data_IF_777210843177
#
_entry.id   IF_777210843177
#
_cell.length_a   1.000
_cell.length_b   1.000
_cell.length_c   1.000
_cell.angle_alpha   90.00
_cell.angle_beta   90.00
_cell.angle_gamma   90.00
#
_symmetry.space_group_name_H-M   'P 1'
#
loop_
_entity.id
_entity.type
_entity.pdbx_description
1 polymer ?
#
# COMPACT_ATOMS: atom_id res chain seq x y z
N UNK A 1 36.55 16.86 22.80
CA UNK A 1 35.65 16.53 22.32
C UNK A 1 35.05 15.22 23.36
N UNK A 2 34.08 14.76 23.58
CA UNK A 2 33.52 13.70 24.49
C UNK A 2 34.44 12.49 23.82
N UNK A 3 34.68 11.73 25.25
CA UNK A 3 35.86 10.95 24.91
C UNK A 3 35.00 9.29 24.68
N UNK A 4 33.98 9.75 24.00
CA UNK A 4 32.57 8.67 22.69
C UNK A 4 33.50 8.83 21.43
N UNK A 5 34.13 9.98 21.01
CA UNK A 5 34.48 10.30 19.77
C UNK A 5 36.04 10.31 19.91
N UNK A 6 36.93 9.36 21.20
CA UNK A 6 37.63 9.22 21.19
C UNK A 6 38.73 8.28 19.88
N UNK A 7 37.97 7.34 19.40
CA UNK A 7 38.18 6.44 18.53
C UNK A 7 38.58 6.94 17.04
N UNK A 8 39.35 6.40 16.74
CA UNK A 8 39.28 6.78 15.06
C UNK A 8 38.40 5.43 14.14
N UNK A 9 37.97 4.76 14.59
CA UNK A 9 37.09 3.42 14.46
C UNK A 9 35.92 2.84 15.29
N UNK A 10 34.98 2.66 14.74
CA UNK A 10 33.59 2.23 15.78
C UNK A 10 34.52 0.41 16.64
N UNK A 11 34.39 0.76 17.90
CA UNK A 11 34.61 -0.54 18.11
C UNK A 11 34.11 -1.42 17.71
N UNK A 12 33.80 -2.46 17.21
CA UNK A 12 34.07 -3.85 16.37
C UNK A 12 33.09 -5.00 17.51
N UNK A 13 33.70 -4.91 18.39
CA UNK A 13 32.80 -5.46 19.79
C UNK A 13 31.29 -4.94 20.45
N UNK A 14 31.55 -4.03 19.90
CA UNK A 14 30.08 -3.24 20.68
C UNK A 14 28.62 -2.47 19.35
N UNK A 15 29.44 -3.18 18.18
CA UNK A 15 28.78 -3.07 17.00
C UNK A 15 27.41 -3.90 17.26
N UNK A 16 26.53 -3.21 17.45
CA UNK A 16 25.26 -4.31 17.45
C UNK A 16 24.33 -5.06 16.11
N UNK A 17 25.43 -6.16 15.65
CA UNK A 17 25.25 -7.32 14.66
C UNK A 17 24.75 -8.65 15.05
N UNK A 18 23.59 -8.78 14.39
CA UNK A 18 23.59 -10.19 14.47
C UNK A 18 24.13 -11.59 13.47
N UNK A 19 25.35 -11.49 13.57
CA UNK A 19 25.95 -12.14 13.25
C UNK A 19 26.52 -13.75 13.79
N UNK A 20 25.78 -14.54 13.56
CA UNK A 20 26.21 -15.72 14.04
C UNK A 20 27.29 -16.12 14.65
N UNK A 21 28.43 -16.04 13.95
CA UNK A 21 29.82 -16.25 13.95
C UNK A 21 30.80 -15.23 15.29
N UNK A 22 29.73 -14.33 15.22
CA UNK A 22 30.34 -13.33 16.42
C UNK A 22 29.63 -13.34 17.68
N UNK A 23 28.95 -14.33 17.95
CA UNK A 23 28.13 -14.73 19.29
C UNK A 23 27.68 -16.10 19.40
N UNK A 24 28.60 -16.90 18.29
CA UNK A 24 28.95 -18.58 18.62
C UNK A 24 27.16 -19.22 18.68
N UNK A 25 25.96 -18.85 18.53
CA UNK A 25 24.82 -19.56 18.30
C UNK A 25 24.07 -18.06 17.21
N UNK A 26 22.82 -18.56 16.80
CA UNK A 26 21.48 -17.42 16.08
C UNK A 26 21.18 -16.99 17.39
N UNK A 27 20.98 -17.31 18.48
CA UNK A 27 19.90 -17.07 19.35
C UNK A 27 20.77 -16.26 19.81
N UNK A 28 21.68 -16.52 20.66
CA UNK A 28 22.87 -15.70 21.11
C UNK A 28 23.28 -14.19 20.72
N UNK A 29 23.42 -14.51 19.25
CA UNK A 29 23.19 -12.78 17.80
C UNK A 29 22.09 -12.27 18.35
N UNK A 30 20.77 -13.17 18.07
CA UNK A 30 20.02 -12.18 18.07
C UNK A 30 19.68 -11.86 19.56
N UNK A 31 19.37 -12.20 20.81
CA UNK A 31 19.73 -11.50 21.74
C UNK A 31 20.57 -10.60 22.26
N UNK A 32 21.73 -10.94 21.51
CA UNK A 32 23.02 -9.72 21.89
C UNK A 32 22.26 -8.23 21.13
N UNK A 33 21.85 -8.71 20.08
CA UNK A 33 21.37 -7.20 19.12
C UNK A 33 20.04 -6.24 19.70
N UNK A 34 19.53 -7.43 20.27
CA UNK A 34 17.97 -7.18 20.93
C UNK A 34 18.14 -6.49 22.16
N UNK A 35 19.05 -6.87 23.08
CA UNK A 35 19.29 -6.32 24.60
C UNK A 35 20.17 -4.68 24.34
N UNK A 36 20.98 -4.89 23.02
CA UNK A 36 21.64 -3.94 22.92
C UNK A 36 20.72 -2.25 22.38
N UNK A 37 20.15 -2.95 21.10
CA UNK A 37 19.06 -2.08 20.46
C UNK A 37 17.88 -1.19 21.46
N UNK A 38 17.58 -1.97 22.55
CA UNK A 38 16.47 -1.96 23.35
C UNK A 38 17.36 -1.16 24.58
N UNK A 39 18.07 -0.81 24.79
CA UNK A 39 19.01 -0.14 25.54
C UNK A 39 19.67 1.02 24.80
N UNK A 40 19.87 0.97 23.75
CA UNK A 40 20.26 2.14 22.89
C UNK A 40 18.98 3.00 22.90
N UNK A 41 17.79 2.68 22.52
CA UNK A 41 16.67 2.80 21.87
C UNK A 41 16.27 4.11 23.69
N UNK A 42 16.11 2.90 24.30
CA UNK A 42 15.81 3.48 25.71
C UNK A 42 16.83 4.47 26.33
N UNK A 43 18.30 4.98 25.90
CA UNK A 43 18.89 6.17 26.44
C UNK A 43 18.30 6.98 25.01
N UNK A 44 18.36 6.89 24.29
CA UNK A 44 17.49 7.76 23.10
C UNK A 44 15.83 8.41 23.54
N UNK A 45 15.08 7.95 24.05
CA UNK A 45 13.94 7.92 24.70
C UNK A 45 13.59 8.95 25.87
N UNK A 46 14.72 8.68 26.86
CA UNK A 46 15.04 9.06 28.14
C UNK A 46 15.83 11.06 28.16
N UNK A 47 16.36 10.99 27.27
CA UNK A 47 17.97 11.99 26.89
C UNK A 47 17.22 13.16 25.32
N UNK A 48 15.95 12.45 25.12
CA UNK A 48 15.06 13.33 23.76
C UNK A 48 14.71 13.92 24.41
N UNK A 49 14.66 15.49 23.92
CA UNK A 49 13.53 16.36 24.93
C UNK A 49 12.04 16.52 24.31
N UNK A 50 11.08 16.06 24.82
CA UNK A 50 10.01 15.85 24.79
C UNK A 50 9.07 16.32 23.76
N UNK A 51 9.16 18.03 23.51
CA UNK A 51 8.55 18.74 22.50
C UNK A 51 9.34 17.88 20.80
N UNK A 52 10.12 17.22 20.92
CA UNK A 52 10.39 17.11 19.43
C UNK A 52 10.30 15.51 19.44
N UNK A 53 10.10 15.19 18.08
CA UNK A 53 9.82 13.59 17.45
C UNK A 53 11.66 13.66 17.45
N UNK A 54 11.38 12.03 17.31
CA UNK A 54 12.80 11.23 16.93
C UNK A 54 12.46 10.38 16.05
N UNK A 55 13.19 10.82 14.98
CA UNK A 55 13.48 9.91 13.53
C UNK A 55 14.29 9.02 13.08
N UNK A 56 13.81 7.38 13.25
CA UNK A 56 14.57 6.55 12.83
C UNK A 56 15.00 5.83 11.85
N UNK A 57 16.16 5.98 11.38
CA UNK A 57 16.08 5.43 9.58
C UNK A 57 16.40 3.48 9.96
N UNK A 58 15.26 2.98 9.04
CA UNK A 58 15.89 1.64 9.12
C UNK A 58 15.62 1.54 7.70
N UNK A 59 16.74 0.34 7.32
CA UNK A 59 16.70 -0.20 6.21
C UNK A 59 16.53 -1.48 6.44
N UNK A 60 15.10 -1.78 5.59
CA UNK A 60 14.67 -2.98 5.42
C UNK A 60 15.11 -3.91 3.63
N UNK A 61 15.48 -5.00 4.44
CA UNK A 61 15.51 -6.49 2.79
C UNK A 61 15.02 -6.78 2.83
N UNK A 62 14.01 -6.48 1.08
CA UNK A 62 13.09 -7.64 0.44
C UNK A 62 13.18 -8.81 0.62
N UNK A 63 14.19 -9.67 0.60
CA UNK A 63 14.57 -11.10 0.41
C UNK A 63 13.93 -11.67 1.89
N UNK A 64 13.17 -10.59 2.88
CA UNK A 64 12.80 -11.40 4.22
C UNK A 64 11.27 -11.33 3.92
N UNK A 65 10.26 -10.54 2.99
CA UNK A 65 9.28 -11.42 2.43
C UNK A 65 9.08 -12.14 1.82
N UNK A 66 9.02 -13.31 2.49
CA UNK A 66 9.09 -15.14 1.82
C UNK A 66 7.68 -15.24 2.18
N UNK A 67 6.36 -15.07 1.34
CA UNK A 67 5.12 -15.53 1.64
C UNK A 67 4.26 -14.56 1.97
N UNK A 68 3.12 -14.66 1.81
CA UNK A 68 1.81 -13.63 2.64
C UNK A 68 1.93 -12.97 3.61
N UNK A 69 3.18 -13.25 4.62
CA UNK A 69 3.43 -12.45 5.83
C UNK A 69 4.43 -11.48 5.23
N UNK A 70 3.81 -10.33 5.78
CA UNK A 70 4.39 -8.99 5.56
C UNK A 70 5.50 -8.40 6.44
N UNK A 71 5.47 -9.77 7.44
CA UNK A 71 5.96 -9.27 8.84
C UNK A 71 7.40 -9.94 8.67
N UNK A 72 8.73 -9.49 8.81
CA UNK A 72 9.55 -10.23 8.73
C UNK A 72 10.12 -10.09 10.06
N UNK A 73 10.41 -11.17 10.50
CA UNK A 73 10.71 -11.16 11.94
C UNK A 73 11.96 -10.44 12.66
N UNK A 74 12.65 -9.48 11.79
CA UNK A 74 13.60 -8.74 12.15
C UNK A 74 13.20 -7.23 12.28
N UNK A 75 11.89 -7.19 11.38
CA UNK A 75 11.28 -5.26 11.64
C UNK A 75 10.48 -6.00 12.94
N UNK A 76 9.75 -6.88 13.11
CA UNK A 76 9.09 -7.01 14.14
C UNK A 76 9.59 -6.86 15.96
N UNK A 77 11.13 -7.45 15.62
CA UNK A 77 11.91 -7.55 16.77
C UNK A 77 12.63 -6.18 16.86
N UNK A 78 12.45 -4.97 16.24
CA UNK A 78 12.85 -4.23 15.66
C UNK A 78 11.69 -3.20 16.43
N UNK A 79 10.73 -2.99 16.06
CA UNK A 79 9.36 -2.54 16.59
C UNK A 79 9.62 -2.56 18.13
N UNK A 80 9.32 -3.94 18.46
CA UNK A 80 9.29 -4.46 19.86
C UNK A 80 10.51 -3.29 20.62
N UNK A 81 11.76 -3.49 20.70
CA UNK A 81 12.64 -3.22 20.94
C UNK A 81 12.00 -1.65 20.99
N UNK A 82 12.08 -0.90 20.28
CA UNK A 82 11.28 0.55 19.93
C UNK A 82 10.29 0.96 20.78
N UNK A 83 9.07 -0.20 21.25
CA UNK A 83 7.80 0.51 22.51
C UNK A 83 8.45 0.03 23.60
N UNK A 84 8.85 -1.02 23.70
CA UNK A 84 9.78 -1.22 24.64
C UNK A 84 10.99 -0.34 25.54
N UNK A 85 11.81 0.38 25.09
CA UNK A 85 12.34 1.62 25.21
C UNK A 85 11.36 2.62 25.48
N UNK A 86 9.81 3.08 25.36
CA UNK A 86 9.45 3.62 25.49
C UNK A 86 8.82 4.66 24.85
N UNK A 87 9.31 4.49 23.41
CA UNK A 87 8.27 5.33 22.72
C UNK A 87 7.40 4.76 21.98
N UNK A 88 6.38 5.65 21.79
CA UNK A 88 5.11 5.30 20.82
C UNK A 88 5.85 6.05 19.38
N UNK A 89 5.11 5.37 18.40
CA UNK A 89 5.08 5.65 17.17
C UNK A 89 3.62 5.96 16.72
N UNK A 90 4.30 7.05 15.52
CA UNK A 90 3.49 8.76 15.20
C UNK A 90 3.69 8.72 13.80
N UNK A 91 4.44 8.13 13.52
CA UNK A 91 3.97 8.11 11.77
C UNK A 91 5.07 7.17 10.91
N UNK A 92 5.22 6.69 10.03
CA UNK A 92 6.38 5.89 9.31
C UNK A 92 6.11 6.62 8.06
N UNK A 93 7.74 6.99 7.17
CA UNK A 93 7.23 7.42 5.89
C UNK A 93 8.52 6.92 5.38
N UNK A 94 8.41 6.14 3.57
CA UNK A 94 8.91 5.39 2.74
C UNK A 94 10.10 6.55 2.45
N UNK A 95 11.38 6.23 2.61
CA UNK A 95 12.10 6.47 1.80
C UNK A 95 12.70 5.84 0.25
N UNK A 96 13.18 5.71 -0.58
CA UNK A 96 13.35 5.65 -1.52
C UNK A 96 15.38 6.16 -1.58
N UNK A 97 16.21 5.27 -1.58
CA UNK A 97 17.22 5.62 -1.03
C UNK A 97 18.41 5.79 -2.86
N UNK A 98 18.54 6.42 -3.16
CA UNK A 98 19.32 6.26 -4.75
C UNK A 98 21.08 5.23 -5.02
N UNK A 99 20.77 4.75 -4.17
CA UNK A 99 22.03 3.89 -4.01
C UNK A 99 21.89 2.97 -4.29
N UNK A 100 21.95 2.17 -5.88
CA UNK A 100 22.64 0.73 -6.50
C UNK A 100 23.56 0.15 -6.36
N UNK A 101 24.82 1.05 -5.30
CA UNK A 101 26.03 0.57 -4.94
C UNK A 101 26.32 -0.83 -3.82
N UNK A 102 26.22 -1.44 -4.12
CA UNK A 102 26.56 -2.72 -3.45
C UNK A 102 27.99 -3.54 -4.45
N UNK A 103 29.06 -3.51 -4.68
CA UNK A 103 30.16 -4.01 -4.94
C UNK A 103 30.42 -5.20 -4.45
N UNK A 104 28.87 -5.96 -4.23
CA UNK A 104 29.21 -7.69 -4.08
C UNK A 104 27.97 -8.05 -5.06
N UNK A 105 28.48 -8.41 -6.16
CA UNK A 105 27.87 -9.59 -7.10
C UNK A 105 27.00 -10.55 -6.39
N UNK A 106 25.92 -10.49 -5.97
CA UNK A 106 25.07 -11.39 -5.75
C UNK A 106 23.84 -11.50 -4.76
N UNK A 107 24.06 -10.82 -3.80
CA UNK A 107 23.15 -10.50 -2.60
C UNK A 107 22.61 -8.93 -2.11
N UNK A 108 21.22 -9.02 -2.22
CA UNK A 108 20.81 -7.81 -1.25
C UNK A 108 20.92 -6.31 -1.74
N UNK A 109 19.81 -6.05 -3.16
CA UNK A 109 19.61 -4.54 -3.14
C UNK A 109 18.58 -4.29 -2.19
N UNK A 110 19.32 -3.41 -1.21
CA UNK A 110 18.43 -2.43 -0.37
C UNK A 110 17.42 -1.48 -1.31
N UNK A 111 16.16 -2.03 -1.44
CA UNK A 111 14.98 -1.60 -2.24
C UNK A 111 14.22 -0.80 -1.50
N UNK A 112 14.30 -0.30 -0.22
CA UNK A 112 13.62 0.96 0.50
C UNK A 112 13.88 1.05 1.85
N UNK A 113 14.09 2.27 2.40
CA UNK A 113 14.48 2.98 3.75
C UNK A 113 13.06 3.35 4.20
N UNK A 114 12.72 3.16 5.81
CA UNK A 114 11.78 3.58 6.19
C UNK A 114 12.10 4.45 7.82
N UNK A 115 11.55 5.56 7.54
CA UNK A 115 11.53 6.60 8.47
C UNK A 115 10.41 6.02 9.66
N UNK A 116 11.26 6.11 10.89
CA UNK A 116 9.96 6.18 11.77
C UNK A 116 9.93 7.01 12.23
N UNK A 117 8.76 8.09 12.80
CA UNK A 117 8.88 8.92 13.64
C UNK A 117 8.32 8.12 15.36
N UNK A 118 9.08 8.72 15.98
CA UNK A 118 8.70 8.32 17.25
C UNK A 118 8.73 9.46 17.84
N UNK A 119 7.61 9.18 19.61
CA UNK A 119 7.42 10.29 20.41
C UNK A 119 7.77 9.38 21.67
N UNK A 120 8.11 10.20 22.61
CA UNK A 120 7.82 9.56 24.13
C UNK A 120 6.86 9.15 24.34
N UNK A 121 6.46 7.80 24.55
CA UNK A 121 4.68 7.71 25.16
C UNK A 121 4.68 8.16 26.07
N UNK A 122 3.33 8.28 26.79
CA UNK A 122 2.57 8.82 28.08
C UNK A 122 2.70 7.87 28.72
N UNK A 123 3.65 8.08 30.25
CA UNK A 123 3.77 7.49 31.12
C UNK A 123 2.55 7.18 31.82
N UNK A 124 1.46 7.88 31.75
CA UNK A 124 0.09 7.67 32.04
C UNK A 124 -0.92 7.44 30.93
N UNK A 125 0.07 6.83 30.37
CA UNK A 125 -1.03 6.52 28.83
C UNK A 125 -1.59 4.91 29.26
N UNK A 126 -3.50 4.90 29.29
CA UNK A 126 -4.23 3.54 30.10
C UNK A 126 -3.51 2.16 28.93
N UNK A 127 -3.73 1.26 29.62
CA UNK A 127 -3.90 0.19 28.90
C UNK A 127 -6.07 0.10 28.62
N UNK A 128 -5.88 -1.07 27.29
CA UNK A 128 -6.70 -1.11 26.53
C UNK A 128 -7.41 -2.44 26.14
N UNK A 129 -8.56 -2.73 25.88
CA UNK A 129 -8.61 -4.31 25.44
C UNK A 129 -8.65 -4.13 23.89
N UNK A 130 -8.47 -5.46 23.53
CA UNK A 130 -8.39 -5.93 22.46
C UNK A 130 -9.61 -5.34 21.36
N UNK A 131 -10.49 -5.31 22.15
CA UNK A 131 -11.94 -4.89 21.31
C UNK A 131 -11.93 -3.40 20.90
N UNK A 132 -11.63 -2.50 21.77
CA UNK A 132 -11.36 -1.13 21.75
C UNK A 132 -10.03 -0.63 20.73
N UNK A 133 -9.29 -1.25 20.93
CA UNK A 133 -7.77 -1.16 20.02
C UNK A 133 -8.52 -1.55 18.50
N UNK A 134 -8.97 -2.33 18.02
CA UNK A 134 -9.69 -3.23 17.03
C UNK A 134 -10.79 -1.81 16.58
N UNK A 135 -11.69 -1.43 17.17
CA UNK A 135 -12.65 -0.18 16.78
C UNK A 135 -11.54 1.24 16.75
N UNK A 136 -11.04 1.75 17.64
CA UNK A 136 -9.96 2.38 16.52
C UNK A 136 -9.32 2.43 15.73
N UNK A 137 -8.64 1.10 15.23
CA UNK A 137 -7.67 0.92 14.47
C UNK A 137 -9.12 0.88 12.81
N UNK A 138 -9.87 0.56 13.12
CA UNK A 138 -11.21 0.39 11.94
C UNK A 138 -11.95 2.13 11.72
N UNK A 139 -11.62 3.13 12.91
CA UNK A 139 -11.84 4.49 12.65
C UNK A 139 -10.43 5.27 12.08
N UNK A 140 -9.46 5.05 12.42
CA UNK A 140 -7.80 5.76 12.37
C UNK A 140 -7.49 5.26 10.74
N UNK A 141 -7.15 3.88 10.58
CA UNK A 141 -6.92 3.62 9.57
C UNK A 141 -7.08 3.93 8.02
N UNK A 142 -9.13 3.92 8.06
CA UNK A 142 -8.96 4.00 6.51
C UNK A 142 -8.46 5.38 6.31
N UNK A 143 -8.97 6.77 7.07
CA UNK A 143 -8.94 8.19 6.95
C UNK A 143 -7.32 8.71 6.59
N UNK A 144 -6.57 7.52 7.17
CA UNK A 144 -5.14 7.68 6.60
C UNK A 144 -4.87 6.87 5.49
N UNK A 145 -5.52 6.09 5.10
CA UNK A 145 -5.41 5.53 3.34
C UNK A 145 -6.00 6.62 2.71
N UNK A 146 -6.90 7.03 3.13
CA UNK A 146 -7.61 7.84 1.95
C UNK A 146 -6.56 8.94 1.79
N UNK A 147 -6.15 9.83 2.97
CA UNK A 147 -4.85 10.54 2.54
C UNK A 147 -3.53 10.45 2.10
N UNK A 148 -3.19 8.93 2.52
CA UNK A 148 -2.13 8.46 1.57
C UNK A 148 -2.17 8.25 -0.29
N UNK A 149 -3.54 7.23 -0.26
CA UNK A 149 -4.44 6.83 -1.69
C UNK A 149 -4.15 8.61 -2.78
N UNK A 150 -4.51 9.38 -1.68
CA UNK A 150 -4.77 10.69 -2.34
C UNK A 150 -3.03 11.32 -2.55
N UNK A 151 -2.35 11.54 -1.82
CA UNK A 151 -1.04 11.56 -2.07
C UNK A 151 -0.61 10.49 -2.98
N UNK A 152 0.57 10.61 -3.74
CA UNK A 152 1.42 10.01 -4.92
C UNK A 152 2.34 8.86 -4.38
N UNK A 153 1.91 8.46 -3.48
CA UNK A 153 2.58 6.64 -2.90
C UNK A 153 2.46 6.15 -3.41
N UNK A 154 3.34 5.32 -3.83
CA UNK A 154 3.49 4.16 -4.95
C UNK A 154 2.79 3.16 -4.00
N UNK A 155 2.18 2.01 -4.63
CA UNK A 155 1.17 0.96 -3.97
C UNK A 155 2.86 0.02 -2.74
N UNK A 156 3.63 -0.33 -3.35
CA UNK A 156 4.40 -0.94 -2.31
C UNK A 156 5.23 -0.09 -1.26
N UNK A 157 5.11 1.36 -1.64
CA UNK A 157 5.23 2.10 -0.26
C UNK A 157 4.22 2.08 0.47
N UNK A 158 2.90 2.38 -0.46
CA UNK A 158 1.88 1.89 0.48
C UNK A 158 1.65 0.87 1.66
N UNK A 159 1.87 0.19 1.25
CA UNK A 159 1.69 -1.12 2.37
C UNK A 159 2.64 -1.32 3.72
N UNK A 160 4.30 -0.33 3.23
CA UNK A 160 4.79 0.24 4.24
C UNK A 160 4.85 1.50 5.21
N UNK A 161 4.08 2.53 4.23
CA UNK A 161 3.27 3.74 5.20
C UNK A 161 2.04 3.59 5.82
N UNK A 162 1.20 2.58 5.75
CA UNK A 162 0.23 1.79 6.65
C UNK A 162 0.20 1.66 8.14
N UNK A 163 1.41 1.03 7.56
CA UNK A 163 2.09 0.19 9.30
C UNK A 163 1.93 1.91 10.17
N UNK A 164 2.74 2.58 9.85
CA UNK A 164 2.77 3.64 10.78
C UNK A 164 1.15 4.27 11.15
N UNK A 165 0.59 4.36 10.93
CA UNK A 165 -0.94 4.50 11.18
C UNK A 165 -1.52 4.05 12.14
N UNK A 166 -1.25 2.75 11.42
CA UNK A 166 -1.77 0.92 12.43
C UNK A 166 -1.26 1.30 14.04
N UNK A 167 0.26 1.26 13.62
CA UNK A 167 1.00 0.81 14.96
C UNK A 167 1.09 2.45 15.60
N UNK A 168 0.75 3.46 15.37
CA UNK A 168 0.39 4.15 15.91
C UNK A 168 -0.75 4.50 17.09
N UNK A 169 -1.84 3.65 16.41
CA UNK A 169 -3.30 3.69 17.21
C UNK A 169 -2.56 2.87 18.60
N UNK A 170 -1.43 1.21 17.96
CA UNK A 170 -1.33 0.45 19.08
C UNK A 170 -0.44 0.64 20.04
N UNK A 171 0.55 1.70 19.37
CA UNK A 171 1.81 2.39 20.29
C UNK A 171 1.07 3.23 21.18
N UNK A 172 0.52 4.34 20.82
CA UNK A 172 -0.32 5.43 21.83
C UNK A 172 -0.84 4.74 23.44
N UNK A 173 -0.85 3.42 23.41
CA UNK A 173 -2.15 2.78 24.82
C UNK A 173 -0.52 2.19 25.61
N UNK A 174 -0.75 1.83 26.93
CA UNK A 174 0.48 1.12 27.08
C UNK A 174 0.70 -0.31 27.10
N UNK A 175 -0.40 -0.99 27.00
CA UNK A 175 -0.38 -2.25 26.84
C UNK A 175 -2.08 -2.05 25.94
N UNK A 176 -2.51 -3.47 25.06
CA UNK A 176 -3.49 -3.37 24.42
C UNK A 176 -3.36 -5.20 24.87
N UNK A 177 -4.48 -5.73 25.71
CA UNK A 177 -4.68 -6.46 26.24
C UNK A 177 -6.07 -7.72 25.54
N UNK A 178 -5.40 -8.92 25.59
CA UNK A 178 -6.41 -9.54 25.09
C UNK A 178 -7.32 -10.47 26.37
N UNK A 179 -8.16 -11.39 26.11
CA UNK A 179 -9.14 -11.62 26.76
C UNK A 179 -8.70 -12.36 27.91
N UNK A 180 -7.67 -12.99 28.44
CA UNK A 180 -6.67 -13.51 28.92
C UNK A 180 -6.18 -12.56 29.79
N UNK A 181 -6.18 -11.20 29.81
CA UNK A 181 -5.16 -9.98 30.34
C UNK A 181 -4.06 -10.07 29.82
N UNK A 182 -3.33 -10.76 28.99
CA UNK A 182 -2.06 -10.95 28.81
C UNK A 182 -1.77 -9.45 27.99
N UNK A 183 -0.84 -9.05 27.47
CA UNK A 183 -0.36 -8.23 26.49
C UNK A 183 -0.30 -8.69 25.28
N UNK A 184 -1.21 -8.28 24.28
CA UNK A 184 -0.76 -8.65 22.74
C UNK A 184 0.51 -8.50 22.41
N UNK A 185 1.01 -9.19 21.20
CA UNK A 185 2.39 -9.20 20.73
C UNK A 185 2.43 -7.63 19.77
N UNK A 186 3.88 -7.15 18.79
CA UNK A 186 3.71 -6.66 18.37
C UNK A 186 3.11 -7.43 16.76
N UNK A 187 3.75 -8.34 16.76
CA UNK A 187 3.11 -9.26 16.10
C UNK A 187 1.55 -9.80 15.19
N UNK A 188 0.91 -10.01 16.61
CA UNK A 188 -0.46 -10.07 16.52
C UNK A 188 -1.06 -8.70 15.88
N UNK A 189 -0.56 -7.60 16.28
CA UNK A 189 -1.15 -6.05 16.11
C UNK A 189 -0.85 -5.84 14.68
N UNK A 190 0.42 -6.61 14.29
CA UNK A 190 0.70 -6.14 12.38
C UNK A 190 -0.28 -6.80 12.02
N UNK A 191 -0.55 -8.16 12.32
CA UNK A 191 -1.58 -9.20 11.72
C UNK A 191 -2.93 -8.23 11.65
N UNK A 192 -3.45 -7.94 12.67
CA UNK A 192 -4.60 -7.22 12.88
C UNK A 192 -4.44 -5.83 11.89
N UNK A 193 -3.65 -5.45 11.85
CA UNK A 193 -3.46 -3.98 10.97
C UNK A 193 -3.32 -3.82 9.27
N UNK A 194 -2.43 -5.31 8.82
CA UNK A 194 -2.64 -5.91 7.65
C UNK A 194 -3.87 -6.58 7.03
N UNK A 195 -4.99 -7.09 8.18
CA UNK A 195 -6.28 -7.44 7.94
C UNK A 195 -6.76 -6.12 7.51
N UNK A 196 -6.90 -5.21 8.16
CA UNK A 196 -7.90 -3.68 8.32
C UNK A 196 -7.66 -3.46 7.19
N UNK A 197 -6.15 -3.43 6.65
CA UNK A 197 -5.77 -2.72 5.51
C UNK A 197 -6.42 -3.32 3.99
N UNK A 198 -5.97 -4.86 3.99
CA UNK A 198 -7.38 -5.57 3.65
C UNK A 198 -8.43 -5.42 2.89
N UNK A 199 -9.09 -5.19 4.27
CA UNK A 199 -10.70 -5.26 4.34
C UNK A 199 -10.93 -3.69 3.68
N UNK A 200 -9.83 -2.21 3.89
CA UNK A 200 -10.23 -1.23 2.90
C UNK A 200 -10.16 -1.33 2.08
N UNK A 201 -9.16 -2.16 1.06
CA UNK A 201 -9.07 -2.42 -0.31
C UNK A 201 -10.35 -2.99 -0.92
N UNK A 202 -10.98 -4.27 0.15
CA UNK A 202 -12.07 -4.84 -0.48
C UNK A 202 -13.06 -4.25 -0.03
N UNK A 203 -13.42 -3.56 0.43
CA UNK A 203 -15.00 -3.31 1.00
C UNK A 203 -15.19 -1.60 0.33
N UNK A 204 -14.38 -1.11 -0.39
CA UNK A 204 -13.86 0.33 -1.51
C UNK A 204 -15.51 0.14 -2.47
N UNK A 205 -15.87 -1.06 -2.63
CA UNK A 205 -16.80 -1.19 -3.91
C UNK A 205 -17.93 -0.44 -3.56
N UNK A 206 -18.36 0.09 -2.53
CA UNK A 206 -19.59 1.00 -2.63
C UNK A 206 -19.56 2.08 -4.04
N UNK A 207 -18.72 2.66 -3.92
CA UNK A 207 -18.78 3.37 -5.32
C UNK A 207 -18.42 3.55 -6.48
N UNK A 208 -17.99 1.94 -6.62
CA UNK A 208 -17.51 1.50 -7.78
C UNK A 208 -19.09 0.68 -9.05
N UNK A 209 -19.21 0.85 -10.17
CA UNK A 209 -20.33 0.32 -10.81
C UNK A 209 -20.36 -0.77 -10.88
N UNK A 210 -21.32 -1.33 -11.15
CA UNK A 210 -21.86 -2.94 -10.88
C UNK A 210 -20.89 -4.08 -11.81
N UNK A 211 -20.45 -3.74 -12.93
CA UNK A 211 -19.51 -4.36 -13.52
C UNK A 211 -18.05 -4.37 -13.33
N UNK A 212 -17.56 -3.69 -12.98
CA UNK A 212 -16.20 -3.32 -12.22
C UNK A 212 -16.56 -4.32 -10.91
N UNK A 213 -17.74 -4.22 -10.47
CA UNK A 213 -17.69 -5.33 -9.01
C UNK A 213 -17.88 -6.91 -9.38
N UNK A 214 -18.29 -6.51 -10.28
CA UNK A 214 -18.56 -8.25 -11.33
C UNK A 214 -16.94 -8.91 -11.72
N UNK A 215 -15.91 -7.57 -12.22
CA UNK A 215 -14.65 -8.12 -12.48
C UNK A 215 -13.51 -8.38 -11.63
N UNK A 216 -14.30 -7.67 -10.35
CA UNK A 216 -13.39 -7.60 -9.36
C UNK A 216 -13.48 -9.39 -8.39
N UNK A 217 -14.21 -9.71 -8.49
CA UNK A 217 -14.90 -10.84 -7.84
C UNK A 217 -14.83 -12.21 -8.96
N UNK A 218 -14.78 -11.74 -10.31
CA UNK A 218 -14.73 -12.79 -11.32
C UNK A 218 -12.69 -12.93 -11.18
N UNK A 219 -12.37 -11.76 -11.29
CA UNK A 219 -10.80 -11.90 -11.21
C UNK A 219 -10.14 -12.40 -10.26
N UNK A 220 -10.54 -12.20 -8.43
CA UNK A 220 -10.21 -12.95 -7.22
C UNK A 220 -10.16 -14.43 -7.14
N UNK A 221 -11.21 -15.05 -7.93
CA UNK A 221 -11.50 -16.38 -8.00
C UNK A 221 -10.88 -17.11 -9.04
N UNK A 222 -10.67 -16.61 -10.15
CA UNK A 222 -10.35 -17.19 -11.52
C UNK A 222 -9.62 -16.35 -12.69
N UNK A 223 -9.00 -15.30 -12.07
CA UNK A 223 -7.72 -14.71 -12.91
C UNK A 223 -8.49 -14.17 -14.01
N UNK A 224 -7.36 -14.20 -14.79
CA UNK A 224 -7.35 -14.33 -16.22
C UNK A 224 -8.41 -15.38 -16.86
N UNK A 225 -8.33 -16.59 -16.38
CA UNK A 225 -8.94 -17.79 -16.56
C UNK A 225 -9.85 -18.17 -17.32
N UNK A 226 -10.47 -19.19 -17.82
CA UNK A 226 -11.90 -19.04 -18.12
C UNK A 226 -12.51 -19.70 -17.11
N UNK A 227 -13.89 -19.68 -16.74
CA UNK A 227 -14.71 -20.41 -15.47
C UNK A 227 -15.76 -20.60 -16.54
N UNK A 228 -16.96 -20.63 -15.59
CA UNK A 228 -18.10 -21.66 -16.02
C UNK A 228 -19.58 -20.42 -16.24
N UNK A 229 -20.33 -20.76 -17.30
CA UNK A 229 -20.98 -19.82 -17.30
C UNK A 229 -22.30 -19.87 -16.14
N UNK A 230 -22.67 -20.51 -15.57
CA UNK A 230 -23.17 -20.52 -14.72
C UNK A 230 -22.80 -20.04 -13.26
N UNK A 231 -21.10 -19.82 -13.23
CA UNK A 231 -20.79 -19.78 -11.51
C UNK A 231 -20.93 -17.54 -12.54
N UNK A 232 -20.51 -17.52 -13.08
CA UNK A 232 -20.80 -15.89 -13.80
C UNK A 232 -21.88 -15.06 -14.01
N UNK A 233 -23.00 -16.00 -14.11
CA UNK A 233 -24.62 -15.53 -13.61
C UNK A 233 -24.73 -15.26 -12.70
N UNK A 234 -24.32 -16.34 -11.80
CA UNK A 234 -24.62 -16.01 -10.25
C UNK A 234 -24.03 -14.67 -9.62
N UNK A 235 -22.76 -15.12 -10.27
CA UNK A 235 -21.48 -13.56 -9.59
C UNK A 235 -22.47 -11.98 -10.13
N UNK A 236 -22.82 -12.25 -11.60
CA UNK A 236 -23.53 -11.04 -12.12
C UNK A 236 -24.41 -10.38 -11.43
N UNK A 237 -25.65 -11.92 -11.27
CA UNK A 237 -26.96 -11.16 -10.40
C UNK A 237 -26.38 -10.65 -9.16
N UNK A 238 -25.59 -11.49 -8.02
CA UNK A 238 -24.72 -11.00 -7.16
C UNK A 238 -24.82 -9.30 -6.92
N UNK A 239 -23.93 -8.99 -7.83
CA UNK A 239 -23.51 -7.47 -7.99
C UNK A 239 -24.53 -6.45 -8.79
N UNK A 240 -25.65 -7.15 -9.48
CA UNK A 240 -26.35 -6.14 -9.84
C UNK A 240 -26.21 -5.66 -11.50
N UNK A 241 -26.13 -7.16 -12.19
CA UNK A 241 -25.76 -6.92 -13.47
C UNK A 241 -25.83 -8.32 -14.37
N UNK A 242 -25.40 -8.19 -15.70
CA UNK A 242 -25.73 -9.58 -16.05
C UNK A 242 -24.46 -9.70 -17.15
N UNK A 243 -24.14 -11.27 -17.52
CA UNK A 243 -22.89 -11.31 -18.09
C UNK A 243 -23.00 -10.71 -20.32
N UNK A 244 -24.61 -10.86 -20.67
CA UNK A 244 -24.45 -9.94 -21.71
C UNK A 244 -24.39 -8.70 -21.54
N UNK A 245 -24.75 -8.00 -20.55
CA UNK A 245 -24.49 -6.43 -20.23
C UNK A 245 -22.75 -6.32 -19.90
N UNK A 246 -22.32 -6.70 -19.28
CA UNK A 246 -20.83 -7.06 -19.21
C UNK A 246 -20.22 -7.19 -20.77
N UNK A 247 -20.44 -8.22 -21.06
CA UNK A 247 -19.90 -8.35 -22.48
C UNK A 247 -19.74 -7.55 -23.56
N UNK A 248 -21.21 -6.53 -23.46
CA UNK A 248 -21.82 -5.48 -24.14
C UNK A 248 -21.04 -4.16 -23.57
N UNK A 249 -20.13 -3.89 -22.52
CA UNK A 249 -19.12 -3.32 -21.86
C UNK A 249 -17.82 -3.53 -22.67
N UNK A 250 -17.64 -4.86 -23.50
CA UNK A 250 -16.29 -5.35 -23.71
C UNK A 250 -15.23 -5.32 -22.50
N UNK A 251 -15.33 -5.95 -21.75
CA UNK A 251 -14.33 -6.28 -20.46
C UNK A 251 -14.74 -7.85 -20.54
N UNK A 252 -15.94 -9.03 -20.83
CA UNK A 252 -15.16 -10.06 -20.52
C UNK A 252 -16.03 -10.85 -22.12
N UNK A 253 -15.29 -11.95 -22.30
CA UNK A 253 -15.24 -12.37 -23.66
C UNK A 253 -16.17 -14.06 -23.09
N UNK A 254 -17.54 -14.11 -23.51
CA UNK A 254 -18.16 -15.41 -23.24
C UNK A 254 -18.68 -15.86 -24.10
N UNK A 255 -18.45 -17.41 -24.40
CA UNK A 255 -18.62 -18.20 -25.19
C UNK A 255 -18.63 -19.74 -25.06
N UNK A 256 -19.42 -20.57 -25.55
CA UNK A 256 -19.19 -22.00 -25.43
C UNK A 256 -19.69 -22.20 -24.55
N UNK A 257 -20.26 -22.05 -23.77
CA UNK A 257 -20.69 -22.42 -22.18
C UNK A 257 -19.61 -21.41 -20.94
N UNK A 258 -18.50 -21.11 -21.83
CA UNK A 258 -17.87 -20.37 -20.97
C UNK A 258 -17.31 -18.79 -20.61
N UNK A 259 -16.60 -17.91 -19.61
CA UNK A 259 -16.52 -16.93 -19.62
C UNK A 259 -15.30 -16.27 -19.03
N UNK A 260 -14.70 -15.27 -19.69
CA UNK A 260 -13.13 -15.11 -18.89
C UNK A 260 -13.38 -13.18 -19.50
N UNK A 261 -12.56 -12.93 -18.46
CA UNK A 261 -12.17 -11.31 -18.40
C UNK A 261 -10.71 -11.22 -19.55
N UNK A 262 -11.56 -9.62 -20.16
CA UNK A 262 -10.36 -10.07 -21.04
C UNK A 262 -8.78 -8.63 -20.41
N UNK A 263 -7.64 -9.19 -20.76
CA UNK A 263 -6.32 -8.63 -20.12
C UNK A 263 -6.37 -7.15 -20.64
N UNK A 264 -5.55 -6.06 -20.32
CA UNK A 264 -5.35 -4.88 -20.73
C UNK A 264 -4.73 -4.94 -21.99
N UNK A 265 -4.36 -6.16 -22.63
CA UNK A 265 -3.00 -6.33 -23.73
C UNK A 265 -4.06 -6.71 -24.96
N UNK A 266 -5.42 -6.96 -24.68
CA UNK A 266 -6.67 -7.47 -25.74
C UNK A 266 -6.98 -6.35 -25.79
N UNK A 267 -7.12 -5.11 -25.53
CA UNK A 267 -8.23 -4.43 -25.51
C UNK A 267 -8.24 -3.70 -26.67
N UNK A 268 -9.15 -2.94 -27.44
CA UNK A 268 -9.03 -2.25 -28.99
C UNK A 268 -7.71 -0.82 -28.95
N UNK A 269 -7.35 -0.84 -29.88
CA UNK A 269 -6.50 0.81 -30.07
C UNK A 269 -7.18 1.46 -30.25
N UNK A 270 -8.25 1.78 -30.88
CA UNK A 270 -9.30 3.33 -31.51
C UNK A 270 -10.70 3.55 -30.53
N UNK A 271 -10.34 2.45 -29.18
CA UNK A 271 -11.04 3.03 -27.99
C UNK A 271 -10.99 4.17 -27.26
N UNK A 272 -12.38 5.07 -27.34
CA UNK A 272 -12.37 6.25 -27.10
C UNK A 272 -13.70 6.23 -25.79
N UNK A 273 -13.61 7.01 -24.65
CA UNK A 273 -14.30 7.10 -23.46
C UNK A 273 -16.18 7.84 -24.03
N UNK A 274 -15.80 8.36 -25.14
CA UNK A 274 -16.79 9.78 -25.37
C UNK A 274 -17.52 8.43 -26.33
N UNK A 275 -17.29 7.57 -26.82
CA UNK A 275 -18.29 6.89 -28.33
C UNK A 275 -18.56 5.88 -27.39
N UNK A 276 -18.43 5.46 -25.84
CA UNK A 276 -18.70 3.99 -25.41
C UNK A 276 -19.76 4.41 -24.45
N UNK A 277 -20.88 4.15 -24.30
CA UNK A 277 -22.38 4.15 -23.54
C UNK A 277 -22.36 3.43 -22.02
N UNK A 278 -21.11 2.75 -22.13
CA UNK A 278 -21.10 1.63 -21.05
C UNK A 278 -19.54 1.20 -20.61
N UNK A 279 -18.94 2.18 -19.82
CA UNK A 279 -17.66 2.15 -19.57
C UNK A 279 -17.43 2.21 -18.23
N UNK A 280 -17.30 0.85 -17.86
CA UNK A 280 -16.63 0.56 -16.14
C UNK A 280 -15.72 1.21 -15.47
N UNK A 281 -15.55 1.68 -14.97
CA UNK A 281 -14.42 1.67 -14.17
C UNK A 281 -13.20 0.65 -14.66
N UNK A 282 -13.19 -0.13 -13.98
CA UNK A 282 -12.30 -1.46 -14.81
C UNK A 282 -11.99 -1.56 -16.20
N UNK A 283 -13.21 -1.02 -17.29
CA UNK A 283 -12.61 -0.84 -19.11
C UNK A 283 -11.63 0.56 -18.80
N UNK A 284 -12.13 1.29 -18.42
CA UNK A 284 -11.08 2.72 -18.49
C UNK A 284 -9.94 2.25 -17.60
N UNK A 285 -9.43 1.78 -16.91
CA UNK A 285 -8.36 1.41 -16.00
C UNK A 285 -7.28 0.46 -17.04
N UNK A 286 -8.02 -0.68 -17.50
CA UNK A 286 -7.39 -1.24 -18.58
C UNK A 286 -6.75 -1.01 -19.81
N UNK A 287 -7.82 0.15 -20.27
CA UNK A 287 -7.41 1.03 -21.42
C UNK A 287 -6.23 1.77 -20.98
N UNK A 288 -6.57 2.99 -20.12
CA UNK A 288 -5.57 3.47 -19.30
C UNK A 288 -3.85 2.96 -19.53
N UNK A 289 -3.52 1.71 -18.25
CA UNK A 289 -2.67 0.78 -18.47
C UNK A 289 -2.14 0.40 -20.25
N UNK A 290 -3.07 0.27 -20.90
CA UNK A 290 -2.01 -0.95 -21.78
C UNK A 290 -1.92 0.77 -22.85
N UNK A 291 -2.47 2.26 -22.71
CA UNK A 291 -1.98 3.61 -23.41
C UNK A 291 -0.71 3.47 -22.74
N UNK A 292 -0.92 3.63 -21.50
CA UNK A 292 0.45 3.85 -20.57
C UNK A 292 1.66 2.55 -21.18
N UNK A 293 1.26 1.62 -21.39
CA UNK A 293 2.30 0.30 -21.53
C UNK A 293 2.77 0.46 -23.01
N UNK A 294 1.85 0.75 -24.12
CA UNK A 294 2.28 0.79 -25.21
C UNK A 294 2.25 1.88 -26.32
N UNK A 295 1.34 3.25 -25.74
CA UNK A 295 0.86 4.55 -26.50
C UNK A 295 1.63 5.67 -26.41
N UNK A 296 3.30 5.80 -25.73
CA UNK A 296 3.51 6.91 -25.32
C UNK A 296 4.05 7.51 -24.01
N UNK A 297 3.66 6.36 -22.95
CA UNK A 297 3.93 6.40 -21.37
C UNK A 297 2.83 7.72 -21.22
N UNK A 298 2.84 8.64 -19.84
CA UNK A 298 2.93 9.34 -19.47
C UNK A 298 1.94 10.24 -20.19
N UNK A 299 2.27 10.76 -21.09
CA UNK A 299 1.68 11.32 -22.48
C UNK A 299 0.11 11.34 -22.49
N UNK A 300 0.23 10.02 -23.38
CA UNK A 300 -0.66 9.41 -23.85
C UNK A 300 -2.44 9.45 -23.20
N UNK A 301 -1.15 8.33 -21.50
CA UNK A 301 -2.63 8.18 -20.16
C UNK A 301 -2.92 9.39 -20.06
N UNK A 302 -2.42 10.30 -19.97
CA UNK A 302 -2.86 11.93 -19.88
C UNK A 302 -4.14 12.65 -20.39
N UNK A 303 -3.38 12.17 -21.91
CA UNK A 303 -4.81 12.23 -22.60
C UNK A 303 -6.04 11.54 -22.70
N UNK A 304 -6.13 10.22 -22.26
CA UNK A 304 -7.04 9.24 -22.27
C UNK A 304 -8.24 9.64 -21.05
N UNK A 305 -6.77 10.18 -19.81
CA UNK A 305 -7.67 10.57 -18.40
C UNK A 305 -8.26 11.61 -18.98
N UNK A 306 -8.14 12.67 -19.48
CA UNK A 306 -8.61 13.75 -19.47
C UNK A 306 -9.92 13.44 -20.23
N UNK A 307 -10.13 12.57 -21.46
CA UNK A 307 -11.71 12.43 -21.69
C UNK A 307 -12.51 11.83 -20.47
N UNK A 308 -12.30 11.49 -19.53
CA UNK A 308 -12.76 10.74 -18.62
C UNK A 308 -12.84 11.66 -16.78
N UNK A 309 -13.40 12.55 -17.12
CA UNK A 309 -13.75 13.46 -15.84
C UNK A 309 -14.35 12.84 -14.81
N UNK A 310 -13.78 12.74 -13.97
CA UNK A 310 -14.21 12.82 -12.19
C UNK A 310 -14.24 11.67 -12.40
N UNK A 311 -13.85 10.19 -13.40
CA UNK A 311 -13.17 9.24 -13.53
C UNK A 311 -11.86 8.74 -12.38
N UNK A 312 -11.01 9.81 -12.17
CA UNK A 312 -9.33 9.50 -11.85
C UNK A 312 -9.53 9.33 -10.59
N UNK A 313 -10.09 9.10 -9.42
CA UNK A 313 -9.87 9.00 -8.16
C UNK A 313 -10.52 7.27 -7.62
N UNK A 314 -11.92 6.87 -8.83
CA UNK A 314 -11.73 5.64 -9.11
C UNK A 314 -11.05 4.78 -9.66
N UNK A 315 -10.71 5.04 -10.89
CA UNK A 315 -9.42 4.54 -11.58
C UNK A 315 -8.13 4.05 -10.80
N UNK A 316 -7.69 5.12 -10.08
CA UNK A 316 -6.88 5.18 -9.38
C UNK A 316 -6.97 4.34 -8.15
N UNK A 317 -8.13 4.17 -7.20
CA UNK A 317 -8.47 3.03 -6.38
C UNK A 317 -8.73 1.74 -7.07
N UNK A 318 -9.06 2.30 -7.90
CA UNK A 318 -9.48 0.68 -8.45
C UNK A 318 -7.82 -0.42 -8.78
N UNK A 319 -6.80 0.65 -9.07
CA UNK A 319 -5.40 0.32 -9.77
C UNK A 319 -5.16 -0.26 -8.24
N UNK A 320 -5.07 0.42 -7.39
CA UNK A 320 -4.54 0.07 -5.97
C UNK A 320 -4.73 -1.29 -5.35
N UNK A 321 -6.20 -1.54 -5.40
CA UNK A 321 -7.15 -3.02 -5.53
C UNK A 321 -6.66 -3.83 -6.16
N UNK A 322 -6.27 -3.98 -7.33
CA UNK A 322 -5.69 -4.65 -8.15
C UNK A 322 -4.67 -5.22 -7.80
N UNK A 323 -3.30 -4.37 -7.37
CA UNK A 323 -2.18 -4.06 -7.07
C UNK A 323 -2.14 -4.79 -6.12
N UNK A 324 -3.21 -4.81 -4.76
CA UNK A 324 -2.38 -4.98 -3.53
C UNK A 324 -3.38 -6.94 -3.42
N UNK A 325 -4.49 -7.00 -4.41
CA UNK A 325 -5.13 -8.37 -5.06
C UNK A 325 -3.83 -9.35 -5.42
N UNK A 326 -3.44 -8.94 -6.50
CA UNK A 326 -1.93 -9.52 -7.13
C UNK A 326 -0.93 -10.15 -6.27
N UNK A 327 -0.72 -8.93 -5.60
CA UNK A 327 0.83 -9.43 -4.08
C UNK A 327 0.23 -10.46 -3.39
N UNK A 328 -0.91 -10.17 -2.62
CA UNK A 328 -1.38 -11.44 -2.23
C UNK A 328 -1.68 -12.94 -2.62
N UNK A 329 -1.64 -12.85 -3.76
CA UNK A 329 -2.45 -13.91 -4.86
C UNK A 329 -0.95 -14.45 -5.12
N UNK A 330 0.45 -13.63 -5.01
CA UNK A 330 1.52 -13.71 -5.87
C UNK A 330 1.37 -13.75 -7.17
N UNK A 331 0.71 -13.13 -7.71
CA UNK A 331 0.61 -13.00 -9.13
C UNK A 331 1.64 -11.82 -9.70
N UNK A 332 3.03 -11.92 -9.72
CA UNK A 332 3.77 -10.23 -10.01
C UNK A 332 3.74 -10.01 -11.31
N UNK A 333 3.43 -10.66 -12.18
CA UNK A 333 3.18 -10.60 -13.39
C UNK A 333 2.07 -9.52 -13.52
N UNK A 334 1.32 -9.57 -12.65
CA UNK A 334 -0.10 -9.08 -13.36
C UNK A 334 -0.42 -7.70 -12.20
N UNK A 335 0.81 -7.71 -11.09
CA UNK A 335 1.23 -6.83 -10.36
C UNK A 335 1.62 -5.68 -11.00
N UNK A 336 2.13 -5.76 -11.40
CA UNK A 336 3.59 -5.04 -12.60
C UNK A 336 2.56 -3.92 -12.98
N UNK A 337 1.70 -3.86 -14.37
CA UNK A 337 1.26 -2.90 -15.04
C UNK A 337 0.27 -2.22 -13.86
N UNK A 338 -0.31 -2.29 -12.72
CA UNK A 338 -1.02 -1.43 -11.73
C UNK A 338 -0.11 -0.77 -11.13
N UNK A 339 1.18 -1.93 -10.72
CA UNK A 339 2.74 -0.73 -9.62
C UNK A 339 2.91 0.13 -10.62
N UNK A 340 3.22 -0.07 -11.99
CA UNK A 340 3.88 1.32 -12.70
C UNK A 340 2.83 2.73 -13.29
N UNK A 341 1.51 2.23 -13.76
CA UNK A 341 0.48 3.37 -13.52
C UNK A 341 0.28 3.97 -12.25
N UNK A 342 0.63 3.31 -11.36
CA UNK A 342 0.31 4.43 -10.33
C UNK A 342 1.55 4.93 -9.71
N UNK A 343 2.86 3.97 -9.86
CA UNK A 343 4.09 5.27 -9.67
C UNK A 343 4.42 6.69 -10.67
N UNK A 344 3.47 6.31 -11.99
CA UNK A 344 3.33 7.45 -12.74
C UNK A 344 2.25 8.29 -12.73
N UNK A 345 1.33 7.96 -11.88
CA UNK A 345 -0.13 8.89 -11.59
C UNK A 345 0.30 10.51 -11.22
N UNK A 346 0.83 10.71 -10.56
CA UNK A 346 1.46 12.02 -10.23
C UNK A 346 1.75 12.83 -11.45
N UNK A 347 2.38 11.90 -12.19
CA UNK A 347 2.80 12.89 -13.71
C UNK A 347 1.89 12.76 -14.62
N UNK A 348 0.64 11.72 -15.43
CA UNK A 348 -0.39 11.66 -15.69
C UNK A 348 -1.35 12.55 -15.17
N UNK A 349 -1.63 13.04 -14.07
CA UNK A 349 -2.79 13.88 -13.34
C UNK A 349 -1.95 15.24 -14.05
N UNK A 350 -0.73 15.76 -13.56
CA UNK A 350 -0.31 17.19 -13.87
C UNK A 350 -0.54 17.30 -15.71
N UNK A 351 0.12 16.19 -16.12
CA UNK A 351 -0.08 16.58 -17.57
C UNK A 351 -1.63 16.50 -17.99
N UNK A 352 -2.40 16.13 -17.08
CA UNK A 352 -3.87 15.80 -18.02
C UNK A 352 -4.07 17.21 -18.07
N UNK A 353 -4.65 17.89 -19.17
CA UNK A 353 -5.04 18.78 -19.81
C UNK A 353 -6.45 19.27 -18.84
N UNK A 354 -6.78 20.33 -18.05
CA UNK A 354 -7.68 21.16 -17.42
C UNK A 354 -8.34 20.91 -18.40
N UNK A 355 -9.87 19.71 -18.41
CA UNK A 355 -10.99 19.96 -19.73
C UNK A 355 -11.35 21.31 -19.11
N UNK A 356 -11.09 22.70 -20.02
CA UNK A 356 -11.98 23.77 -19.50
C UNK A 356 -12.83 23.52 -20.11
N UNK A 357 -13.93 23.32 -19.22
CA UNK A 357 -15.58 23.37 -19.96
C UNK A 357 -15.51 24.38 -21.15
N UNK A 358 -16.25 24.37 -22.39
CA UNK A 358 -16.38 25.74 -22.98
C UNK A 358 -17.08 25.85 -23.16
N UNK A 359 -18.04 26.15 -21.89
CA UNK A 359 -19.52 27.12 -21.95
C UNK A 359 -19.01 28.09 -22.85
N UNK A 360 -19.53 28.11 -23.83
CA UNK A 360 -19.43 28.90 -24.96
C UNK A 360 -19.87 30.11 -24.21
N UNK A 361 -18.87 31.21 -24.20
CA UNK A 361 -19.04 32.03 -23.52
C UNK A 361 -19.89 33.07 -24.49
N UNK A 362 -20.94 33.32 -23.75
CA UNK A 362 -22.29 34.38 -24.42
C UNK A 362 -21.62 35.96 -24.87
N UNK A 363 -21.82 35.97 -25.94
CA UNK A 363 -21.14 36.85 -26.27
C UNK A 363 -22.23 38.36 -25.74
N UNK A 364 -21.57 39.71 -25.41
CA UNK A 364 -21.72 40.66 -24.88
C UNK A 364 -23.39 41.25 -26.09
N UNK A 365 -23.22 40.23 -27.27
CA UNK A 365 -24.29 41.20 -28.37
C UNK A 365 -25.66 40.26 -27.44
N UNK A 366 -25.79 39.81 -26.89
CA UNK A 366 -27.36 39.05 -25.76
C UNK A 366 -27.67 40.07 -25.13
N UNK A 367 -27.18 40.92 -24.74
CA UNK A 367 -27.76 42.05 -23.85
C UNK A 367 -28.90 43.09 -25.03
N UNK A 368 -28.58 42.91 -25.88
CA UNK A 368 -29.68 44.53 -26.87
C UNK A 368 -30.26 43.92 -27.85
N UNK A 369 -31.18 44.03 -27.57
CA UNK A 369 -33.03 43.04 -27.97
C UNK A 369 -34.44 43.48 -26.73
#
# INVERSE_FOLDING_TARGET
>A
MPSLFATMVVPKAEELVATPYRHGSKEAAEAFFMDGMTEAMRRLAEQAHPAFPVTIYYAFKQSETKGNDTTSPGWETFLEAVLKAGFALTGTWPMRTERDFGVKTGSNVLASSIVLVCRRRDPAAPAVSRKEFLRELKRALPEALDEMTASSIAPVDLAQASIGPGMAVFSQYSAVLEADGTPMSVHDALVLINRELDEYFSDGSGDLDADTRFCLGWFEENGWGEGKFGEADVLARARGTTVDGIRGAGVVEAGGGKVRLMKWSEYPEDWSPESDSRTPVWEALHHLIRVHQCGGGEQEAAALLAGMPGRAAAIRQLAYRLYTLCERKGWAEDARPYNELITSWGAVEAQTPAVMATQSQRRLDSYVG
#
